data_IF_191024949540
#
_entry.id   IF_191024949540
#
_cell.length_a   1.000
_cell.length_b   1.000
_cell.length_c   1.000
_cell.angle_alpha   90.00
_cell.angle_beta   90.00
_cell.angle_gamma   90.00
#
_symmetry.space_group_name_H-M   'P 1'
#
loop_
_entity.id
_entity.type
_entity.pdbx_description
1 polymer ?
#
# COMPACT_ATOMS: atom_id res chain seq x y z
N UNK A 1 -3.83 4.88 -7.05
CA UNK A 1 -2.75 4.05 -7.03
C UNK A 1 -2.60 2.61 -6.26
N UNK A 2 -3.89 2.14 -5.37
CA UNK A 2 -3.60 0.34 -5.08
C UNK A 2 -3.61 -0.08 -5.84
N UNK A 3 -4.66 0.18 -7.28
CA UNK A 3 -4.77 -0.52 -8.49
C UNK A 3 -3.69 -1.27 -8.78
N UNK A 4 -2.44 0.21 -9.09
CA UNK A 4 -1.52 -0.13 -9.82
C UNK A 4 -0.50 -0.55 -9.07
N UNK A 5 -0.42 -0.32 -7.44
CA UNK A 5 0.20 -1.52 -6.77
C UNK A 5 0.37 -2.72 -7.03
N UNK A 6 -1.32 -3.18 -6.86
CA UNK A 6 -1.79 -4.56 -7.15
C UNK A 6 -1.13 -4.83 -8.30
N UNK A 7 -1.10 -4.29 -9.61
CA UNK A 7 -0.85 -4.65 -10.82
C UNK A 7 0.78 -4.99 -10.87
N UNK A 8 1.66 -4.03 -10.30
CA UNK A 8 3.10 -4.51 -10.00
C UNK A 8 3.29 -5.46 -8.87
N UNK A 9 2.39 -5.58 -8.00
CA UNK A 9 2.83 -6.77 -7.01
C UNK A 9 2.38 -7.97 -8.05
N UNK A 10 1.18 -8.10 -8.43
CA UNK A 10 1.25 -9.22 -9.37
C UNK A 10 2.29 -9.95 -9.77
N UNK A 11 3.02 -9.02 -10.65
CA UNK A 11 3.87 -8.90 -12.04
C UNK A 11 5.10 -9.38 -11.48
N UNK A 12 5.27 -8.78 -10.15
CA UNK A 12 6.55 -9.06 -9.07
C UNK A 12 6.47 -10.72 -9.04
N UNK A 13 5.35 -10.99 -8.42
CA UNK A 13 5.01 -12.08 -8.39
C UNK A 13 4.48 -13.54 -9.24
N UNK A 14 4.26 -13.12 -10.43
CA UNK A 14 4.45 -13.89 -11.43
C UNK A 14 5.52 -13.98 -12.08
N UNK A 15 6.46 -12.73 -11.88
CA UNK A 15 7.80 -13.20 -12.22
C UNK A 15 9.15 -13.75 -11.69
N UNK A 16 8.67 -13.91 -9.78
CA UNK A 16 9.19 -14.67 -9.00
C UNK A 16 10.53 -14.24 -8.81
N UNK A 17 10.27 -12.33 -9.16
CA UNK A 17 11.60 -11.48 -8.44
C UNK A 17 11.67 -11.79 -7.10
N UNK A 18 10.72 -11.73 -5.75
CA UNK A 18 10.96 -12.30 -4.77
C UNK A 18 10.97 -13.44 -4.42
N UNK A 19 12.39 -13.48 -4.14
CA UNK A 19 13.08 -15.12 -3.15
C UNK A 19 12.79 -15.16 -1.99
N UNK A 20 13.08 -16.39 -1.53
CA UNK A 20 13.27 -16.93 -0.16
C UNK A 20 12.03 -16.48 0.73
N UNK A 21 10.67 -16.06 0.49
CA UNK A 21 8.99 -15.27 1.11
C UNK A 21 8.25 -16.14 0.65
N UNK A 22 8.74 -17.12 -0.45
CA UNK A 22 7.67 -18.34 -0.85
C UNK A 22 6.39 -17.17 -1.13
N UNK A 23 5.21 -17.67 -1.32
CA UNK A 23 3.81 -17.10 -1.91
C UNK A 23 3.81 -16.10 -0.64
N UNK A 24 4.07 -14.93 -0.48
CA UNK A 24 3.75 -13.86 0.49
C UNK A 24 2.60 -13.30 0.65
N UNK A 25 1.45 -13.50 1.69
CA UNK A 25 0.50 -12.50 1.55
C UNK A 25 0.38 -11.20 1.45
N UNK A 26 -0.66 -10.70 0.47
CA UNK A 26 -0.73 -9.09 0.19
C UNK A 26 -1.90 -8.52 1.25
N UNK A 27 -2.40 -8.21 1.94
CA UNK A 27 -3.41 -7.18 2.75
C UNK A 27 -3.77 -5.85 1.90
N UNK A 28 -4.64 -5.80 1.59
CA UNK A 28 -5.65 -4.44 1.06
C UNK A 28 -6.09 -4.37 2.67
N UNK A 29 -5.87 -3.48 3.61
CA UNK A 29 -6.63 -2.93 4.52
C UNK A 29 -6.99 -1.36 4.83
N UNK A 30 -8.17 -1.28 3.98
CA UNK A 30 -9.00 -0.08 3.58
C UNK A 30 -10.36 -0.44 2.61
N UNK A 31 -11.15 -0.24 3.45
CA UNK A 31 -12.38 -0.46 3.18
C UNK A 31 -12.87 0.37 1.81
N UNK A 32 -12.21 1.61 1.65
CA UNK A 32 -12.77 2.39 0.36
C UNK A 32 -11.51 1.58 -0.38
N UNK A 33 -10.62 1.53 -0.19
CA UNK A 33 -9.96 0.70 -1.47
C UNK A 33 -9.97 -0.37 -2.01
N UNK A 34 -11.06 -1.55 -0.64
CA UNK A 34 -11.49 -2.42 -1.36
C UNK A 34 -13.03 -2.28 -2.32
N UNK A 35 -13.83 -1.15 -2.07
CA UNK A 35 -14.53 -0.59 -3.02
C UNK A 35 -13.90 -0.31 -4.40
N UNK A 36 -13.11 0.10 -4.34
CA UNK A 36 -12.54 1.15 -5.25
C UNK A 36 -11.86 -0.24 -6.56
N UNK A 37 -11.30 -1.13 -5.38
CA UNK A 37 -11.08 -2.18 -6.75
C UNK A 37 -12.29 -2.94 -7.54
N UNK A 38 -13.22 -3.43 -6.23
CA UNK A 38 -14.06 -3.88 -6.92
C UNK A 38 -14.80 -2.87 -8.20
N UNK A 39 -15.24 -1.72 -8.00
CA UNK A 39 -15.16 -0.67 -9.32
C UNK A 39 -14.47 -0.89 -10.63
N UNK A 40 -13.21 -1.52 -10.02
CA UNK A 40 -12.31 -1.22 -11.72
C UNK A 40 -12.33 -2.96 -12.17
N UNK A 41 -12.67 -3.56 -11.35
CA UNK A 41 -13.08 -5.23 -11.59
C UNK A 41 -14.49 -5.17 -12.63
N UNK A 42 -15.45 -4.22 -12.22
CA UNK A 42 -16.82 -4.31 -12.96
C UNK A 42 -16.65 -3.51 -14.07
N UNK A 43 -15.85 -2.58 -13.80
CA UNK A 43 -15.73 -1.89 -15.35
C UNK A 43 -14.05 -1.72 -16.53
N UNK A 44 -14.01 -2.61 -16.10
CA UNK A 44 -12.21 -3.32 -16.75
C UNK A 44 -12.20 -2.56 -17.78
N UNK A 45 -12.88 -2.55 -19.29
CA UNK A 45 -12.42 -1.58 -20.29
C UNK A 45 -12.66 -0.04 -20.87
N UNK A 46 -13.20 0.31 -19.34
CA UNK A 46 -13.03 1.69 -18.89
C UNK A 46 -11.57 2.09 -17.88
N UNK A 47 -11.31 1.23 -17.09
CA UNK A 47 -10.54 1.35 -15.84
C UNK A 47 -8.71 0.85 -16.60
N UNK A 48 -8.82 0.15 -17.55
CA UNK A 48 -7.52 -0.80 -17.69
C UNK A 48 -6.86 -0.37 -19.08
N UNK A 49 -5.93 -0.52 -19.12
CA UNK A 49 -4.90 0.44 -20.00
C UNK A 49 -4.51 -1.39 -21.08
N UNK A 50 -4.12 -0.77 -22.46
CA UNK A 50 -3.65 -1.81 -23.07
C UNK A 50 -3.36 -2.83 -22.78
N UNK A 51 -2.04 -2.61 -21.95
CA UNK A 51 -1.37 -3.86 -21.24
C UNK A 51 -1.88 -4.46 -20.20
N UNK A 52 -3.41 -4.07 -19.25
CA UNK A 52 -3.81 -4.90 -18.83
C UNK A 52 -5.21 -5.78 -19.08
N UNK A 53 -5.46 -4.86 -20.28
CA UNK A 53 -6.03 -5.52 -21.42
C UNK A 53 -6.07 -7.08 -22.12
N UNK A 54 -4.33 -6.60 -21.94
CA UNK A 54 -3.91 -8.31 -22.92
C UNK A 54 -3.86 -8.99 -21.71
N UNK A 55 -3.58 -9.11 -20.29
CA UNK A 55 -3.99 -9.84 -19.73
C UNK A 55 -5.05 -10.55 -19.69
N UNK A 56 -6.19 -9.48 -19.50
CA UNK A 56 -7.85 -9.79 -19.51
C UNK A 56 -7.36 -11.05 -20.72
N UNK A 57 -7.82 -10.80 -21.55
CA UNK A 57 -7.55 -11.84 -22.59
C UNK A 57 -6.79 -12.68 -22.62
N UNK A 58 -5.95 -12.94 -21.52
CA UNK A 58 -5.10 -14.18 -22.02
C UNK A 58 -6.05 -14.85 -20.39
N UNK A 59 -7.17 -14.49 -19.96
CA UNK A 59 -8.29 -14.66 -18.80
C UNK A 59 -7.13 -14.30 -16.84
N UNK A 60 -6.24 -13.75 -17.53
CA UNK A 60 -5.36 -13.01 -16.18
C UNK A 60 -6.46 -12.22 -15.53
N UNK A 61 -6.41 -11.93 -14.21
CA UNK A 61 -6.88 -10.61 -13.59
C UNK A 61 -5.88 -10.14 -13.50
N UNK A 62 -5.72 -8.52 -13.86
CA UNK A 62 -4.47 -7.46 -13.47
C UNK A 62 -4.52 -7.30 -11.98
N UNK A 63 -5.25 -7.46 -11.53
CA UNK A 63 -5.23 -6.74 -9.93
C UNK A 63 -5.28 -7.48 -8.90
N UNK A 64 -5.65 -8.80 -9.57
CA UNK A 64 -5.95 -9.95 -8.45
C UNK A 64 -5.06 -11.24 -8.71
N UNK A 65 -4.51 -11.79 -7.84
CA UNK A 65 -3.70 -12.95 -7.52
C UNK A 65 -3.63 -13.76 -6.29
N UNK A 66 -3.50 -14.85 -6.33
CA UNK A 66 -3.08 -15.98 -5.36
C UNK A 66 -2.55 -15.42 -4.02
N UNK A 67 -3.15 -15.64 -3.07
CA UNK A 67 -2.35 -14.61 -1.39
C UNK A 67 -2.88 -12.93 -1.25
N UNK A 68 -3.51 -12.28 -2.39
CA UNK A 68 -4.72 -11.48 -2.15
C UNK A 68 -5.25 -11.45 -1.21
N UNK A 69 -5.45 -11.22 0.00
CA UNK A 69 -6.35 -10.45 1.06
C UNK A 69 -7.09 -9.05 1.01
N UNK A 70 -7.93 -9.24 0.50
CA UNK A 70 -9.51 -8.06 1.15
C UNK A 70 -10.03 -7.64 2.52
N UNK A 71 -9.61 -6.59 3.27
CA UNK A 71 -9.63 -6.57 4.72
C UNK A 71 -10.43 -5.45 4.65
N UNK A 72 -11.78 -5.70 5.06
CA UNK A 72 -12.81 -4.84 5.64
C UNK A 72 -13.48 -5.23 7.29
N UNK A 73 -13.06 -5.55 8.08
CA UNK A 73 -13.73 -5.50 9.35
C UNK A 73 -12.54 -4.77 10.04
N UNK A 74 -13.09 -4.84 11.44
CA UNK A 74 -11.87 -4.06 12.53
C UNK A 74 -11.00 -5.30 13.12
N UNK A 75 -11.87 -6.19 13.25
CA UNK A 75 -11.33 -7.55 13.56
C UNK A 75 -10.10 -8.13 12.62
N UNK A 76 -10.60 -8.43 10.92
CA UNK A 76 -9.71 -8.73 10.21
C UNK A 76 -8.21 -7.40 9.66
N UNK A 77 -8.64 -6.74 10.38
CA UNK A 77 -7.52 -5.35 10.33
C UNK A 77 -6.61 -5.63 11.72
N UNK A 78 -7.22 -5.97 12.67
CA UNK A 78 -6.10 -6.19 14.10
C UNK A 78 -5.70 -7.32 13.79
N UNK A 79 -6.00 -8.60 13.19
CA UNK A 79 -5.47 -9.90 13.50
C UNK A 79 -4.35 -9.95 12.25
N UNK A 80 -4.50 -9.03 11.14
CA UNK A 80 -3.17 -8.66 10.43
C UNK A 80 -1.60 -8.29 11.03
N UNK A 81 -1.58 -7.39 12.17
CA UNK A 81 -1.26 -7.09 13.25
C UNK A 81 -0.09 -8.22 14.25
N UNK A 82 -0.92 -9.28 14.37
CA UNK A 82 -0.55 -10.68 15.30
C UNK A 82 -0.23 -11.20 14.49
N UNK A 83 -0.23 -11.75 12.68
CA UNK A 83 0.19 -12.62 11.70
C UNK A 83 2.22 -12.17 12.12
N UNK A 84 2.67 -13.41 11.88
CA UNK A 84 3.90 -13.05 12.07
C UNK A 84 5.05 -13.03 10.94
N UNK A 85 4.32 -14.09 9.59
CA UNK A 85 4.66 -14.55 8.55
C UNK A 85 5.00 -12.74 7.68
N UNK A 86 5.78 -12.83 6.98
CA UNK A 86 6.54 -11.60 6.09
C UNK A 86 5.17 -11.84 5.14
N UNK A 87 4.67 -9.83 4.91
CA UNK A 87 3.16 -9.75 4.42
C UNK A 87 3.70 -8.09 3.95
N UNK A 88 2.88 -8.10 2.85
CA UNK A 88 2.61 -6.73 2.49
C UNK A 88 1.56 -6.33 2.72
N UNK A 89 0.92 -4.81 3.14
CA UNK A 89 0.01 -4.18 4.05
C UNK A 89 0.07 -3.19 3.16
N UNK A 90 -1.14 -2.92 2.31
CA UNK A 90 -1.12 -1.35 1.91
C UNK A 90 -2.92 -1.03 2.49
N UNK A 91 -2.49 -0.04 3.49
CA UNK A 91 -3.33 0.70 3.92
C UNK A 91 -3.72 2.42 3.74
N UNK A 92 -5.23 2.41 3.93
CA UNK A 92 -4.59 4.04 3.90
C UNK A 92 -4.68 5.26 5.65
N UNK A 93 -5.19 6.46 5.79
CA UNK A 93 -4.60 7.14 4.65
C UNK A 93 -2.77 7.13 4.78
N UNK A 94 -3.33 8.25 3.17
CA UNK A 94 -1.40 8.19 2.57
C UNK A 94 -0.70 9.49 3.34
N UNK A 95 -1.04 10.15 4.24
CA UNK A 95 -0.45 11.22 4.98
C UNK A 95 -0.29 10.65 6.19
N UNK A 96 -0.60 9.12 6.54
CA UNK A 96 -0.75 8.87 7.79
C UNK A 96 -1.30 9.25 8.95
N UNK A 97 -2.22 10.51 8.44
CA UNK A 97 -2.76 11.13 10.00
C UNK A 97 -4.07 10.68 10.14
N UNK A 98 -4.82 9.98 9.48
CA UNK A 98 -5.80 8.79 9.91
C UNK A 98 -6.19 7.94 9.07
N UNK A 99 -7.19 7.01 9.50
CA UNK A 99 -7.17 5.39 9.24
C UNK A 99 -6.31 4.30 9.66
N UNK A 100 -6.48 2.94 9.31
CA UNK A 100 -5.77 1.77 9.58
C UNK A 100 -4.12 1.96 9.82
N UNK A 101 -3.67 3.02 8.62
CA UNK A 101 -2.12 2.81 8.59
C UNK A 101 -1.66 3.54 9.92
N UNK A 102 -2.32 3.89 11.11
CA UNK A 102 -1.58 4.66 11.53
C UNK A 102 -1.99 3.63 13.22
N UNK A 103 -2.40 2.23 13.24
CA UNK A 103 -2.63 1.06 14.18
C UNK A 103 -1.03 0.03 13.24
N UNK A 104 -1.19 -0.04 12.34
CA UNK A 104 0.35 -0.84 11.52
C UNK A 104 1.00 -0.16 11.52
N UNK A 105 1.41 0.97 11.71
CA UNK A 105 2.52 2.08 11.65
C UNK A 105 3.25 1.87 13.87
N UNK A 106 2.05 1.82 14.58
CA UNK A 106 2.22 1.79 15.59
C UNK A 106 2.87 -0.01 16.29
N UNK A 107 2.31 -0.83 15.20
CA UNK A 107 2.60 -2.44 15.48
C UNK A 107 4.28 -3.01 14.54
N UNK A 108 4.43 -1.40 13.54
CA UNK A 108 5.83 -2.20 12.77
C UNK A 108 6.96 -1.02 12.40
N UNK A 109 6.39 0.25 13.03
CA UNK A 109 7.32 1.02 12.56
C UNK A 109 8.71 1.12 13.81
N UNK A 110 9.07 0.43 14.59
CA UNK A 110 10.06 0.35 16.11
C UNK A 110 10.63 -1.32 15.18
N UNK A 111 10.19 -1.67 14.31
CA UNK A 111 10.77 -3.16 13.67
C UNK A 111 11.82 -3.05 12.35
N UNK A 112 12.99 -3.25 12.98
CA UNK A 112 14.04 -2.82 11.76
C UNK A 112 13.66 -3.59 10.54
N UNK A 113 13.11 -4.85 10.67
CA UNK A 113 12.95 -5.98 9.74
C UNK A 113 12.05 -5.35 8.47
N UNK A 114 10.72 -4.46 9.53
CA UNK A 114 9.95 -3.86 8.07
C UNK A 114 10.53 -2.48 7.26
N UNK A 115 9.61 -2.16 6.42
CA UNK A 115 9.81 -1.30 5.16
C UNK A 115 8.70 -0.66 5.24
N UNK A 116 8.92 0.63 5.42
CA UNK A 116 7.82 1.41 5.08
C UNK A 116 7.53 2.07 3.67
N UNK A 117 6.90 1.95 2.50
CA UNK A 117 6.77 2.41 1.19
C UNK A 117 5.55 3.33 0.91
N UNK A 118 6.37 4.82 1.15
CA UNK A 118 5.74 6.06 0.72
C UNK A 118 5.24 6.45 -0.56
N UNK A 119 3.89 5.91 -1.31
CA UNK A 119 3.73 5.88 -2.74
C UNK A 119 3.20 7.11 -3.40
N UNK A 120 3.08 8.46 -2.59
CA UNK A 120 2.50 9.63 -2.51
C UNK A 120 2.84 10.84 -2.11
N UNK A 121 2.75 11.79 -2.51
CA UNK A 121 3.11 13.10 -1.83
C UNK A 121 2.73 13.10 -0.18
N UNK A 122 3.60 13.93 0.71
CA UNK A 122 3.65 14.25 2.17
C UNK A 122 3.94 16.05 2.33
N UNK A 123 2.59 16.13 2.74
CA UNK A 123 2.66 17.55 3.35
C UNK A 123 3.23 17.55 4.20
N UNK A 124 3.74 19.20 4.55
CA UNK A 124 4.29 19.58 5.89
C UNK A 124 3.34 19.09 7.18
N UNK A 125 3.68 19.29 8.17
CA UNK A 125 3.08 18.95 9.36
C UNK A 125 2.44 17.56 9.44
N UNK A 126 2.33 16.52 8.46
CA UNK A 126 1.67 15.49 8.34
C UNK A 126 2.59 14.38 9.28
N UNK A 127 2.20 13.54 9.91
CA UNK A 127 2.88 12.07 10.66
C UNK A 127 4.19 11.40 8.78
N UNK A 128 3.39 11.37 8.08
CA UNK A 128 4.10 10.70 6.85
C UNK A 128 5.35 11.74 6.56
N UNK A 129 5.29 12.66 6.44
CA UNK A 129 6.53 14.16 6.12
C UNK A 129 7.42 13.65 7.52
N UNK A 130 6.96 13.58 8.96
CA UNK A 130 8.11 13.58 9.73
C UNK A 130 8.68 12.41 9.46
N UNK A 131 7.87 11.22 9.42
CA UNK A 131 8.52 9.92 8.99
C UNK A 131 9.58 9.81 7.85
N UNK A 132 9.32 10.41 6.58
CA UNK A 132 10.29 10.64 5.62
C UNK A 132 11.47 11.54 6.15
N UNK A 133 10.89 12.47 6.45
CA UNK A 133 12.52 13.67 6.76
C UNK A 133 13.50 13.02 8.19
N UNK A 134 12.76 11.58 8.40
CA UNK A 134 14.33 10.91 9.26
C UNK A 134 13.88 11.16 10.72
N UNK A 135 12.70 11.38 11.33
CA UNK A 135 11.84 11.52 12.94
C UNK A 135 12.66 10.08 13.37
N UNK A 136 13.38 9.87 14.60
CA UNK A 136 13.60 8.94 15.08
C UNK A 136 12.33 8.54 16.20
N UNK A 137 11.45 9.63 16.55
CA UNK A 137 10.22 8.76 17.12
C UNK A 137 9.68 9.69 16.65
N UNK A 138 7.92 9.14 16.80
CA UNK A 138 6.89 10.00 16.80
C UNK A 138 5.82 9.59 17.56
N UNK A 139 4.29 10.30 17.80
CA UNK A 139 3.68 10.22 18.50
C UNK A 139 2.21 9.28 17.65
N UNK A 140 1.94 7.78 18.18
CA UNK A 140 0.87 7.29 17.52
C UNK A 140 0.06 7.05 18.85
N UNK A 141 -1.43 7.21 18.45
CA UNK A 141 -2.48 7.85 20.10
C UNK A 141 -2.06 7.80 21.02
N UNK A 142 -0.84 9.03 20.92
CA UNK A 142 -0.63 9.44 22.04
C UNK A 142 0.71 8.81 23.16
N UNK A 143 1.02 7.56 22.14
CA UNK A 143 2.32 7.01 22.73
C UNK A 143 3.46 7.14 21.99
N UNK A 144 4.83 7.53 22.39
CA UNK A 144 5.76 7.24 21.20
C UNK A 144 6.80 6.09 20.95
N UNK A 145 6.36 6.28 19.30
CA UNK A 145 7.05 5.40 18.62
C UNK A 145 8.42 5.57 18.36
N UNK A 146 9.18 4.58 18.32
CA UNK A 146 10.87 4.65 17.59
C UNK A 146 10.98 4.19 16.37
N UNK A 147 11.30 5.09 15.18
CA UNK A 147 11.39 4.78 14.05
C UNK A 147 12.63 4.27 13.34
N UNK A 148 12.52 2.65 13.57
CA UNK A 148 13.85 1.52 12.99
C UNK A 148 13.74 1.00 12.04
N UNK A 149 11.91 1.22 11.24
CA UNK A 149 11.80 0.56 9.94
C UNK A 149 12.14 1.44 9.01
N UNK A 150 13.07 0.36 8.09
CA UNK A 150 13.83 1.28 6.73
C UNK A 150 12.20 1.69 5.92
N UNK A 151 12.63 3.16 6.10
CA UNK A 151 11.73 4.37 4.70
C UNK A 151 12.33 4.38 3.17
N UNK A 152 11.31 4.22 3.09
CA UNK A 152 10.96 4.62 1.50
C UNK A 152 10.26 5.34 0.58
N UNK A 153 10.66 6.04 -0.72
CA UNK A 153 9.48 6.64 -1.01
C UNK A 153 9.56 6.75 -2.40
N UNK A 154 8.70 6.20 -3.49
CA UNK A 154 8.17 6.31 -4.84
C UNK A 154 7.12 7.26 -5.12
N UNK A 155 7.93 8.43 -6.26
CA UNK A 155 7.04 9.16 -6.83
C UNK A 155 6.03 9.07 -8.06
N UNK A 156 6.94 8.01 -8.36
CA UNK A 156 6.33 7.08 -9.77
C UNK A 156 4.65 7.04 -9.72
N UNK A 157 3.93 7.10 -9.00
CA UNK A 157 2.44 6.88 -8.91
C UNK A 157 1.24 7.92 -8.37
N UNK A 158 2.02 9.35 -9.02
CA UNK A 158 1.45 10.80 -8.63
C UNK A 158 0.44 11.07 -9.67
N UNK A 159 -0.50 10.62 -9.16
CA UNK A 159 -2.12 11.29 -9.72
C UNK A 159 -2.44 12.67 -9.63
N UNK A 160 -1.36 13.53 -9.12
CA UNK A 160 -1.50 15.23 -8.96
C UNK A 160 -0.69 15.33 -9.80
N UNK A 161 -1.47 16.89 -10.94
CA UNK A 161 -0.26 17.73 -11.64
C UNK A 161 0.41 18.48 -10.23
N UNK A 162 1.98 18.71 -11.03
CA UNK A 162 2.62 19.75 -10.55
C UNK A 162 2.23 20.93 -10.52
N UNK A 163 2.62 21.64 -10.07
CA UNK A 163 2.71 23.43 -10.54
C UNK A 163 2.57 23.34 -12.04
N UNK A 164 3.39 22.78 -12.73
CA UNK A 164 3.25 23.00 -14.64
C UNK A 164 2.40 22.39 -15.26
N UNK A 165 2.22 21.25 -14.71
CA UNK A 165 1.12 20.27 -15.02
C UNK A 165 -0.29 21.23 -14.80
N UNK A 166 -0.35 21.92 -14.12
CA UNK A 166 -1.92 22.96 -13.83
C UNK A 166 -2.15 24.30 -14.70
N UNK A 167 -0.97 24.51 -15.54
CA UNK A 167 -0.81 25.88 -16.10
C UNK A 167 -0.35 25.21 -17.51
N UNK A 168 -0.70 24.36 -17.90
CA UNK A 168 -0.77 23.36 -19.37
C UNK A 168 -2.27 23.56 -19.43
#
# INVERSE_FOLDING_TARGET
>A
RTQEILYFIRKIKADNLVTGHGNFPVYVDSPMAVRATSIFQDNISQCFDDAAMELVKQGINPISFPGLNLSITSEESKAINFEETPKVIISASGMCEAGRIRHHLKHNLWRPESTVLFVGYQAVGTLGRAIIEGAKEVRLFGEPIEVRAKIRQFNGLSGHADKNGLVE
#
